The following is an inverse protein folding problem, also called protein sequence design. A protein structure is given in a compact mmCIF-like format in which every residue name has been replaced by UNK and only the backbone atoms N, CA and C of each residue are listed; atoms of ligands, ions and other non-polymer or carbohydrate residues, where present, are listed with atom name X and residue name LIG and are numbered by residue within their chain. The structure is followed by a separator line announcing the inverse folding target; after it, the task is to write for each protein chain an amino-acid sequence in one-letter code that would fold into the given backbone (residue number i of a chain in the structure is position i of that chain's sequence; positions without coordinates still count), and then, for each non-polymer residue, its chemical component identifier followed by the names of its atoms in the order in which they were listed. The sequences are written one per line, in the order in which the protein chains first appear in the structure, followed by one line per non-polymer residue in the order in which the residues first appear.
data_IF_591565571682
#
_entry.id   IF_591565571682
#
_cell.length_a   1.000
_cell.length_b   1.000
_cell.length_c   1.000
_cell.angle_alpha   90.00
_cell.angle_beta   90.00
_cell.angle_gamma   90.00
#
_symmetry.space_group_name_H-M   'P 1'
#
loop_
_entity.id
_entity.type
_entity.pdbx_description
1 polymer ?
#
# COMPACT_ATOMS: atom_id res chain seq x y z
N UNK A 1 -24.21 5.29 5.54
CA UNK A 1 -22.81 4.61 5.24
C UNK A 1 -21.80 5.64 5.21
N UNK A 2 -20.96 6.52 6.30
CA UNK A 2 -20.27 7.41 5.91
C UNK A 2 -19.48 7.81 4.60
N UNK A 3 -19.65 8.74 3.39
CA UNK A 3 -19.26 9.00 3.19
C UNK A 3 -18.16 9.73 2.44
N UNK A 4 -17.41 9.57 3.47
CA UNK A 4 -16.35 10.76 3.79
C UNK A 4 -14.86 10.10 4.69
N UNK A 5 -14.95 8.90 4.25
CA UNK A 5 -13.12 8.20 4.83
C UNK A 5 -12.05 8.58 3.87
N UNK A 6 -11.78 9.66 4.12
CA UNK A 6 -10.76 10.38 3.20
C UNK A 6 -9.20 8.97 3.50
N UNK A 7 -9.10 7.79 3.00
CA UNK A 7 -8.55 6.92 3.40
C UNK A 7 -7.06 7.45 2.87
N UNK A 8 -5.72 7.84 3.76
CA UNK A 8 -4.81 8.50 3.18
C UNK A 8 -3.94 8.03 1.82
N UNK A 9 -4.15 8.21 0.93
CA UNK A 9 -3.51 8.00 -0.21
C UNK A 9 -1.86 7.94 0.42
N UNK A 10 -0.74 6.78 0.59
CA UNK A 10 0.29 6.96 -0.26
C UNK A 10 1.16 7.10 -1.45
N UNK A 11 2.11 7.58 -2.06
CA UNK A 11 2.55 6.97 -2.99
C UNK A 11 3.62 5.96 -2.66
N UNK A 12 4.30 5.47 -3.53
CA UNK A 12 4.97 4.09 -3.73
C UNK A 12 6.01 4.75 -2.62
N UNK A 13 6.81 6.17 -2.67
CA UNK A 13 7.96 6.22 -1.69
C UNK A 13 7.33 6.64 -0.21
N UNK A 14 6.49 7.09 0.10
CA UNK A 14 5.68 7.33 1.06
C UNK A 14 5.08 5.76 1.98
N UNK A 15 4.74 4.85 1.08
CA UNK A 15 4.36 3.78 1.22
C UNK A 15 5.47 2.84 1.87
N UNK A 16 6.49 2.71 1.25
CA UNK A 16 7.55 2.30 1.58
C UNK A 16 8.56 3.02 2.92
N UNK A 17 8.43 4.10 3.09
CA UNK A 17 8.63 4.95 4.11
C UNK A 17 7.78 3.96 5.16
N UNK A 18 6.41 4.11 4.93
CA UNK A 18 5.65 3.96 6.33
C UNK A 18 6.10 1.96 6.45
N UNK A 19 5.55 1.51 5.84
CA UNK A 19 6.29 0.05 6.00
C UNK A 19 7.51 -0.81 6.00
N UNK A 20 8.10 0.25 6.25
CA UNK A 20 9.67 -0.16 6.41
C UNK A 20 10.33 -1.13 4.95
N UNK A 21 9.56 -1.03 3.79
CA UNK A 21 10.16 -2.34 2.50
C UNK A 21 10.82 -1.46 1.66
N UNK A 22 11.52 -1.34 0.81
CA UNK A 22 11.75 -0.16 -0.31
C UNK A 22 10.86 0.03 -1.63
N UNK A 23 11.06 1.34 -1.99
CA UNK A 23 9.81 0.93 -3.26
C UNK A 23 9.93 -0.04 -4.42
N UNK A 24 11.55 -0.37 -4.14
CA UNK A 24 11.48 -1.73 -5.34
C UNK A 24 10.62 -2.70 -5.24
N UNK A 25 10.51 -3.14 -3.97
CA UNK A 25 10.15 -4.12 -3.16
C UNK A 25 8.68 -4.19 -3.56
N UNK A 26 7.99 -2.93 -3.22
CA UNK A 26 6.72 -2.71 -3.52
C UNK A 26 6.16 -2.06 -4.75
N UNK A 27 7.47 -2.11 -5.50
CA UNK A 27 6.82 -2.12 -7.38
C UNK A 27 6.72 -3.89 -7.50
N UNK A 28 7.80 -4.15 -7.38
CA UNK A 28 7.64 -6.09 -7.31
C UNK A 28 6.52 -6.65 -7.29
N UNK A 29 6.31 -6.83 -5.97
CA UNK A 29 4.75 -7.33 -5.48
C UNK A 29 3.78 -6.73 -6.32
N UNK A 30 3.52 -5.41 -6.58
CA UNK A 30 2.35 -4.92 -7.70
C UNK A 30 2.87 -5.81 -8.56
N UNK A 31 3.86 -5.82 -9.56
CA UNK A 31 4.05 -6.57 -10.58
C UNK A 31 3.54 -8.03 -10.59
N UNK A 32 4.08 -8.95 -9.49
CA UNK A 32 4.05 -10.28 -9.40
C UNK A 32 2.85 -10.29 -8.31
N UNK A 33 1.79 -9.68 -8.33
CA UNK A 33 0.91 -9.45 -7.51
C UNK A 33 0.54 -10.67 -6.34
N UNK A 34 1.98 -10.55 -5.74
CA UNK A 34 2.60 -11.60 -4.42
C UNK A 34 1.61 -11.07 -3.30
N UNK A 35 1.30 -9.88 -2.95
CA UNK A 35 -0.06 -9.62 -1.59
C UNK A 35 -0.77 -8.93 -2.58
N UNK A 36 -2.03 -8.65 -2.12
CA UNK A 36 -3.35 -8.05 -2.33
C UNK A 36 -3.23 -6.35 -1.83
N UNK A 37 -1.90 -5.72 -2.52
CA UNK A 37 -2.27 -4.14 -1.40
C UNK A 37 -2.94 -3.48 -2.06
N UNK A 38 -3.95 -3.69 -3.12
CA UNK A 38 -5.04 -3.02 -3.47
C UNK A 38 -4.51 -1.49 -4.34
N UNK A 39 -3.36 -1.80 -5.15
CA UNK A 39 -2.75 -0.10 -5.61
C UNK A 39 -3.54 0.13 -6.62
N UNK A 40 -3.91 1.43 -6.01
CA UNK A 40 -4.54 2.11 -7.08
C UNK A 40 -4.06 3.13 -7.84
N UNK A 41 -4.28 3.01 -9.24
CA UNK A 41 -3.69 3.52 -10.45
C UNK A 41 -4.48 5.05 -10.51
N UNK A 42 -3.28 5.64 -10.13
CA UNK A 42 -3.92 7.63 -11.07
C UNK A 42 -2.82 7.72 -11.88
N UNK A 43 -3.35 7.68 -13.38
CA UNK A 43 -2.48 8.06 -14.48
C UNK A 43 -1.13 7.19 -14.18
N UNK A 44 -0.37 7.72 -14.59
CA UNK A 44 1.24 7.06 -14.52
C UNK A 44 1.81 6.47 -12.70
N UNK A 45 0.95 7.07 -11.83
CA UNK A 45 1.28 6.92 -10.54
C UNK A 45 0.64 5.64 -9.92
N UNK A 46 1.43 5.16 -8.85
CA UNK A 46 0.96 3.96 -8.26
C UNK A 46 0.31 4.82 -6.44
N UNK A 47 -0.68 4.69 -6.44
CA UNK A 47 -0.97 4.94 -4.83
C UNK A 47 -1.53 3.96 -3.83
N UNK A 48 -0.70 3.52 -2.70
CA UNK A 48 -1.60 2.75 -1.71
C UNK A 48 -2.41 3.15 -0.65
N UNK A 49 -3.36 2.53 -0.24
CA UNK A 49 -4.36 3.20 0.86
C UNK A 49 -3.82 2.55 2.41
N UNK A 50 -3.37 3.69 3.06
CA UNK A 50 -3.14 3.78 4.28
C UNK A 50 -3.83 2.67 5.37
N UNK A 51 -4.98 1.96 4.91
CA UNK A 51 -5.73 1.18 6.04
C UNK A 51 -5.17 -0.24 5.47
N UNK A 52 -4.72 -0.45 3.84
CA UNK A 52 -4.42 -1.50 3.37
C UNK A 52 -3.16 -1.83 3.90
N UNK A 53 -1.97 -1.12 3.68
CA UNK A 53 -1.02 -1.27 4.18
C UNK A 53 -0.63 -1.58 5.62
N UNK A 54 -2.01 -0.65 6.86
CA UNK A 54 -2.24 -1.37 7.61
C UNK A 54 -2.37 -2.79 8.05
N UNK A 55 -3.35 -3.23 7.71
CA UNK A 55 -3.49 -4.40 7.89
C UNK A 55 -2.57 -5.28 7.16
N UNK A 56 -1.86 -5.07 6.16
CA UNK A 56 -0.97 -5.75 5.68
C UNK A 56 0.51 -6.02 6.55
N UNK A 57 0.62 -5.16 7.85
CA UNK A 57 1.77 -4.46 8.32
C UNK A 57 1.05 -5.88 9.21
N UNK A 58 0.09 -5.58 9.83
CA UNK A 58 -0.70 -6.38 11.19
C UNK A 58 -0.78 -7.94 10.91
N UNK A 59 -0.80 -8.27 9.18
CA UNK A 59 -0.78 -9.61 8.91
C UNK A 59 0.46 -9.69 8.87
N UNK A 60 1.51 -9.44 8.70
CA UNK A 60 3.02 -10.25 8.97
C UNK A 60 3.58 -10.07 10.36
N UNK A 61 3.13 -9.18 11.23
CA UNK A 61 3.12 -9.18 12.85
C UNK A 61 3.02 -10.01 13.24
N UNK A 62 1.99 -10.39 13.01
CA UNK A 62 1.71 -12.00 13.81
C UNK A 62 2.14 -13.36 13.39
N UNK A 63 3.67 -13.18 14.02
CA UNK A 63 4.67 -14.98 14.19
C UNK A 63 4.97 -15.04 15.44
#
# INVERSE_FOLDING_TARGET
MNLNDHDTLFNRKQAAQYTGFTAGTLAVWDCTKRYDLQPIKIGRSVRYRKSVLDAFITSQAVR
#
